data_IF_916608409423
#
_entry.id   IF_916608409423
#
_cell.length_a   1.000
_cell.length_b   1.000
_cell.length_c   1.000
_cell.angle_alpha   90.00
_cell.angle_beta   90.00
_cell.angle_gamma   90.00
#
_symmetry.space_group_name_H-M   'P 1'
#
loop_
_entity.id
_entity.type
_entity.pdbx_description
1 polymer ?
#
# COMPACT_ATOMS: atom_id res chain seq x y z
N UNK A 1 13.12 -6.30 1.16
CA UNK A 1 12.56 -5.18 1.67
C UNK A 1 11.41 -6.04 3.45
N UNK A 2 10.31 -6.32 2.95
CA UNK A 2 9.64 -6.49 4.30
C UNK A 2 10.16 -7.66 4.95
N UNK A 3 10.82 -8.66 4.26
CA UNK A 3 11.83 -9.97 5.16
C UNK A 3 12.79 -9.64 6.41
N UNK A 4 12.92 -8.06 6.40
CA UNK A 4 14.06 -7.55 7.21
C UNK A 4 13.28 -6.34 8.27
N UNK A 5 11.99 -6.43 8.00
CA UNK A 5 11.14 -5.65 8.96
C UNK A 5 10.02 -6.58 9.93
N UNK A 6 10.09 -7.68 9.54
CA UNK A 6 9.74 -8.65 10.74
C UNK A 6 10.96 -8.68 11.59
N UNK A 7 10.53 -8.70 12.67
CA UNK A 7 12.04 -9.01 13.89
C UNK A 7 11.87 -10.77 14.26
N UNK A 8 13.17 -11.06 14.04
CA UNK A 8 13.56 -12.44 13.64
C UNK A 8 13.01 -13.32 14.49
N UNK A 9 11.94 -13.13 15.64
CA UNK A 9 11.41 -13.88 16.61
C UNK A 9 10.10 -13.81 16.53
N UNK A 10 9.38 -13.32 15.17
CA UNK A 10 8.20 -13.26 15.32
C UNK A 10 7.11 -12.26 15.93
N UNK A 11 7.83 -12.05 16.71
CA UNK A 11 7.17 -10.57 17.71
C UNK A 11 6.36 -9.23 17.10
N UNK A 12 4.94 -9.66 16.52
CA UNK A 12 4.57 -8.08 15.60
C UNK A 12 3.40 -8.69 15.40
N UNK A 13 2.39 -7.23 15.61
CA UNK A 13 1.32 -8.01 15.11
C UNK A 13 0.99 -7.43 13.28
N UNK A 14 0.75 -8.30 12.31
CA UNK A 14 0.53 -8.06 11.32
C UNK A 14 -0.92 -7.59 10.94
N UNK A 15 -0.56 -6.45 10.10
CA UNK A 15 -1.82 -5.74 9.64
C UNK A 15 -2.55 -5.54 8.27
N UNK A 16 -4.09 -6.07 8.48
CA UNK A 16 -4.38 -5.45 6.72
C UNK A 16 -5.28 -4.66 6.61
N UNK A 17 -5.74 -3.84 5.38
CA UNK A 17 -6.67 -3.25 5.61
C UNK A 17 -7.87 -3.05 4.80
N UNK A 18 -8.90 -3.93 5.79
CA UNK A 18 -10.17 -4.74 5.04
C UNK A 18 -10.04 -6.13 4.98
N UNK A 19 -11.39 -6.58 4.75
CA UNK A 19 -11.53 -8.15 4.79
C UNK A 19 -11.00 -8.87 3.81
N UNK A 20 -11.16 -8.23 2.49
CA UNK A 20 -10.92 -8.55 1.11
C UNK A 20 -9.67 -9.06 1.07
N UNK A 21 -8.76 -8.65 1.45
CA UNK A 21 -7.30 -9.14 1.81
C UNK A 21 -6.67 -10.49 1.70
N UNK A 22 -7.65 -10.04 3.59
CA UNK A 22 -7.66 -12.00 3.65
C UNK A 22 -8.42 -12.94 2.80
N UNK A 23 -9.67 -12.38 1.84
CA UNK A 23 -10.17 -13.30 1.07
C UNK A 23 -9.33 -13.67 -0.62
N UNK A 24 -8.35 -12.94 -0.71
CA UNK A 24 -7.29 -12.57 -1.93
C UNK A 24 -6.38 -13.66 -1.21
N UNK A 25 -5.85 -13.40 -0.33
CA UNK A 25 -4.47 -14.59 0.02
C UNK A 25 -5.11 -15.72 0.29
N UNK A 26 -6.14 -16.23 0.99
CA UNK A 26 -6.70 -17.45 0.77
C UNK A 26 -6.82 -17.48 -0.76
N UNK A 27 -7.65 -17.24 -1.34
CA UNK A 27 -7.85 -17.90 -2.93
C UNK A 27 -6.52 -18.16 -3.88
N UNK A 28 -5.20 -17.06 -3.02
CA UNK A 28 -4.07 -17.21 -4.07
C UNK A 28 -3.13 -18.48 -3.55
N UNK A 29 -3.70 -18.91 -2.14
CA UNK A 29 -2.96 -20.18 -1.22
C UNK A 29 -3.72 -21.27 -1.93
N UNK A 30 -5.18 -21.08 -1.88
CA UNK A 30 -5.32 -22.62 -2.40
C UNK A 30 -5.24 -22.52 -3.86
N UNK A 31 -5.20 -21.87 -4.67
CA UNK A 31 -4.56 -22.08 -6.26
C UNK A 31 -3.74 -21.93 -6.42
N UNK A 32 -2.41 -21.67 -5.77
CA UNK A 32 -1.36 -22.11 -6.01
C UNK A 32 -0.67 -23.66 -5.62
N UNK A 33 -1.56 -24.13 -4.37
CA UNK A 33 -1.37 -25.38 -4.00
C UNK A 33 -2.09 -26.82 -4.88
N UNK A 34 -3.25 -26.26 -6.00
CA UNK A 34 -3.69 -26.49 -6.89
C UNK A 34 -3.20 -26.43 -8.12
N UNK A 35 -2.48 -25.50 -8.90
CA UNK A 35 -1.49 -25.59 -10.08
C UNK A 35 -0.42 -25.50 -9.92
N UNK A 36 0.27 -25.44 -8.66
CA UNK A 36 1.56 -25.46 -8.89
C UNK A 36 2.41 -25.91 -7.16
N UNK A 37 1.73 -27.02 -7.09
CA UNK A 37 2.16 -27.43 -5.60
C UNK A 37 3.70 -26.77 -5.00
N UNK A 38 4.67 -27.25 -5.72
CA UNK A 38 5.82 -26.78 -5.53
C UNK A 38 6.33 -25.25 -5.67
N UNK A 39 5.69 -24.52 -6.07
CA UNK A 39 5.90 -22.89 -5.90
C UNK A 39 6.39 -22.47 -5.17
N UNK A 40 5.51 -23.08 -4.06
CA UNK A 40 5.83 -22.26 -2.50
C UNK A 40 6.26 -23.76 -1.44
N UNK A 41 7.60 -22.84 -0.79
CA UNK A 41 8.11 -24.00 0.47
C UNK A 41 7.34 -24.11 1.60
N UNK A 42 7.35 -25.20 2.21
CA UNK A 42 5.98 -25.34 3.09
C UNK A 42 5.85 -24.46 4.12
N UNK A 43 7.28 -23.83 4.64
CA UNK A 43 7.46 -23.19 5.57
C UNK A 43 6.52 -21.58 5.26
N UNK A 44 6.79 -21.39 3.55
CA UNK A 44 6.34 -20.31 3.88
C UNK A 44 4.82 -20.39 3.25
N UNK A 45 4.13 -21.38 2.64
CA UNK A 45 2.86 -21.87 3.09
C UNK A 45 2.02 -21.84 4.46
N UNK A 46 3.27 -22.53 5.48
CA UNK A 46 2.37 -22.26 6.30
C UNK A 46 2.57 -20.71 7.08
N UNK A 47 3.74 -20.23 6.90
CA UNK A 47 3.70 -18.63 7.57
C UNK A 47 2.39 -17.95 7.10
N UNK A 48 2.03 -18.29 5.85
CA UNK A 48 0.86 -17.52 4.66
C UNK A 48 -0.08 -18.31 5.58
N UNK A 49 -0.69 -19.16 6.00
CA UNK A 49 -1.75 -19.52 6.37
C UNK A 49 -1.93 -19.29 8.14
N UNK A 50 -0.95 -19.02 8.56
CA UNK A 50 -0.83 -18.05 10.15
C UNK A 50 -1.63 -17.28 9.64
N UNK A 51 -1.35 -16.45 8.75
CA UNK A 51 -2.15 -14.92 8.49
C UNK A 51 -3.55 -15.05 8.44
N UNK A 52 -3.57 -15.94 8.04
CA UNK A 52 -5.35 -16.14 7.61
C UNK A 52 -6.42 -15.98 8.73
N UNK A 53 -7.51 -15.81 8.72
CA UNK A 53 -8.79 -15.11 9.59
C UNK A 53 -8.36 -16.35 10.60
N UNK A 54 -8.38 -17.03 10.64
CA UNK A 54 -8.53 -18.64 11.66
C UNK A 54 -6.92 -19.13 12.00
N UNK A 55 -5.67 -18.33 11.52
CA UNK A 55 -4.44 -18.71 12.06
C UNK A 55 -4.08 -18.39 13.18
N UNK A 56 -3.31 -18.92 13.74
CA UNK A 56 -2.38 -18.44 14.62
C UNK A 56 -1.58 -16.89 15.06
N UNK A 57 -1.12 -16.57 13.84
CA UNK A 57 -1.22 -14.60 13.54
C UNK A 57 -2.02 -14.12 12.63
N UNK A 58 -3.46 -14.71 12.73
CA UNK A 58 -4.01 -13.88 12.22
C UNK A 58 -4.23 -12.57 11.55
N UNK A 59 -3.84 -11.68 10.40
CA UNK A 59 -3.73 -10.10 10.66
C UNK A 59 -5.32 -9.43 11.20
N UNK A 60 -4.52 -8.87 11.88
CA UNK A 60 -5.64 -7.66 12.64
C UNK A 60 -5.89 -6.49 11.25
N UNK A 61 -6.99 -6.04 11.47
CA UNK A 61 -8.56 -5.68 10.41
C UNK A 61 -8.52 -4.03 10.91
N UNK A 62 -7.39 -3.00 10.11
CA UNK A 62 -7.53 -1.48 10.42
C UNK A 62 -8.64 -0.76 9.97
N UNK A 63 -9.06 -1.46 8.89
CA UNK A 63 -10.53 -0.89 8.47
C UNK A 63 -11.52 -1.22 9.41
N UNK A 64 -11.70 -2.25 10.48
CA UNK A 64 -12.78 -2.81 11.47
C UNK A 64 -12.29 -1.75 12.59
N UNK A 65 -10.82 -1.73 13.13
CA UNK A 65 -10.72 -0.39 14.03
C UNK A 65 -11.12 0.52 13.62
N UNK A 66 -11.12 1.20 12.57
CA UNK A 66 -11.16 2.52 11.76
C UNK A 66 -12.73 2.81 12.31
N UNK A 67 -13.54 1.92 11.67
CA UNK A 67 -15.26 2.41 11.79
C UNK A 67 -15.71 1.98 13.09
N UNK A 68 -15.31 1.25 14.00
CA UNK A 68 -15.44 1.12 15.50
C UNK A 68 -14.96 2.45 16.11
N UNK A 69 -13.69 3.33 16.56
CA UNK A 69 -12.81 3.76 16.97
C UNK A 69 -12.36 5.21 16.42
N UNK A 70 -12.39 5.30 14.99
CA UNK A 70 -11.65 6.22 14.17
C UNK A 70 -12.91 7.44 13.63
N UNK A 71 -12.75 8.59 14.26
CA UNK A 71 -13.58 9.67 13.35
C UNK A 71 -13.04 10.82 13.26
N UNK A 72 -12.51 11.38 12.04
CA UNK A 72 -11.92 12.19 11.76
C UNK A 72 -12.02 12.95 10.83
N UNK A 73 -12.84 14.49 10.73
CA UNK A 73 -13.40 15.50 10.16
C UNK A 73 -12.57 15.57 8.32
N UNK A 74 -13.89 15.65 7.24
CA UNK A 74 -13.27 15.50 5.80
C UNK A 74 -13.60 14.44 5.60
N UNK A 75 -13.87 12.99 6.13
CA UNK A 75 -13.66 11.42 5.96
C UNK A 75 -15.40 11.40 5.20
N UNK A 76 -16.19 11.79 5.57
CA UNK A 76 -17.83 11.09 4.79
C UNK A 76 -18.53 10.62 5.07
N UNK A 77 -17.90 9.67 6.23
CA UNK A 77 -18.24 8.71 7.21
C UNK A 77 -17.97 7.26 6.45
N UNK A 78 -16.86 7.74 5.47
CA UNK A 78 -16.06 6.73 4.90
C UNK A 78 -14.68 5.94 5.87
N UNK A 79 -14.66 4.81 5.52
CA UNK A 79 -12.92 4.47 6.37
C UNK A 79 -12.45 3.62 5.57
N UNK A 80 -12.53 3.67 4.39
CA UNK A 80 -11.51 3.39 3.11
C UNK A 80 -10.59 4.20 3.28
N UNK A 81 -9.53 3.26 3.29
CA UNK A 81 -7.88 4.18 3.49
C UNK A 81 -7.48 5.10 2.74
N UNK A 82 -7.91 5.48 1.62
CA UNK A 82 -7.35 6.62 0.73
C UNK A 82 -8.60 7.64 1.18
N UNK A 83 -9.84 7.39 1.89
CA UNK A 83 -10.59 8.49 2.15
C UNK A 83 -9.86 9.18 3.56
N UNK A 84 -9.13 8.60 4.69
CA UNK A 84 -8.93 8.28 5.77
C UNK A 84 -7.73 9.21 5.73
N UNK A 85 -6.80 8.49 4.84
CA UNK A 85 -5.39 9.52 5.16
C UNK A 85 -5.06 10.78 5.13
N UNK A 86 -5.61 11.53 3.68
CA UNK A 86 -5.80 13.22 4.32
C UNK A 86 -6.09 13.86 5.31
N UNK A 87 -7.40 13.44 5.41
CA UNK A 87 -8.06 13.56 6.93
C UNK A 87 -7.00 13.58 8.36
N UNK A 88 -6.92 12.69 8.46
CA UNK A 88 -5.35 11.69 9.36
C UNK A 88 -4.27 13.00 9.43
N UNK A 89 -3.98 12.74 7.98
CA UNK A 89 -2.56 13.91 8.08
C UNK A 89 -2.84 15.27 8.61
N UNK A 90 -4.16 15.85 8.18
CA UNK A 90 -4.24 17.38 8.69
C UNK A 90 -4.52 17.26 9.92
N UNK A 91 -5.44 16.50 10.77
CA UNK A 91 -5.74 16.24 11.87
C UNK A 91 -4.43 16.15 12.78
N UNK A 92 -3.33 15.48 12.14
CA UNK A 92 -2.06 15.30 13.50
C UNK A 92 -1.28 17.05 13.26
N UNK A 93 -1.31 16.89 15.26
CA UNK A 93 -0.97 18.27 14.91
C UNK A 93 0.96 18.25 14.50
N UNK A 94 1.84 17.73 15.43
CA UNK A 94 3.13 17.83 14.75
C UNK A 94 3.60 16.69 13.89
N UNK A 95 3.54 15.49 14.72
CA UNK A 95 4.44 13.95 14.55
C UNK A 95 4.21 13.84 13.02
N UNK A 96 3.53 13.47 12.43
CA UNK A 96 3.32 12.91 10.71
C UNK A 96 3.99 14.49 10.25
N UNK A 97 3.62 15.59 10.27
CA UNK A 97 4.41 16.40 9.75
C UNK A 97 5.51 16.76 9.68
N UNK A 98 6.13 16.40 10.31
CA UNK A 98 8.20 16.16 10.78
C UNK A 98 8.14 15.12 9.92
N UNK A 99 8.09 14.06 10.44
CA UNK A 99 8.22 12.38 10.18
C UNK A 99 8.18 12.92 8.10
N UNK A 100 6.86 13.12 7.67
CA UNK A 100 7.01 12.97 6.15
C UNK A 100 6.55 14.10 5.80
N UNK A 101 7.26 15.40 6.38
CA UNK A 101 7.30 16.65 6.00
C UNK A 101 8.69 17.17 5.25
N UNK A 102 9.61 15.96 5.44
CA UNK A 102 10.87 16.29 4.61
C UNK A 102 11.03 15.10 3.89
N UNK A 103 11.43 16.03 2.40
CA UNK A 103 12.09 14.56 1.55
C UNK A 103 13.07 13.92 1.38
N UNK A 104 12.86 13.04 2.30
CA UNK A 104 13.79 12.32 3.14
C UNK A 104 13.22 11.02 3.14
N UNK A 105 11.66 10.57 2.39
CA UNK A 105 11.61 9.05 2.70
C UNK A 105 12.30 8.56 1.12
N UNK A 106 12.96 7.49 1.08
CA UNK A 106 13.65 6.47 0.41
C UNK A 106 13.47 5.55 0.59
N UNK A 107 12.95 4.17 -0.13
CA UNK A 107 13.20 3.27 -0.38
C UNK A 107 13.31 2.16 -1.56
N UNK A 108 12.87 0.99 -1.71
CA UNK A 108 12.52 0.31 -2.96
C UNK A 108 12.36 0.92 -4.15
N UNK A 109 11.22 1.63 -3.95
CA UNK A 109 9.87 2.17 -4.90
C UNK A 109 10.29 3.91 -5.04
N UNK A 110 10.56 4.33 -4.18
CA UNK A 110 10.35 6.20 -3.96
C UNK A 110 12.35 6.76 -3.46
N UNK A 111 12.59 7.69 -4.02
CA UNK A 111 14.18 8.49 -3.34
C UNK A 111 13.67 10.16 -3.44
N UNK A 112 13.95 10.34 -1.94
CA UNK A 112 13.37 11.77 -1.73
C UNK A 112 11.98 12.27 -1.53
N UNK A 113 11.35 11.10 -1.39
CA UNK A 113 9.95 11.73 -1.43
C UNK A 113 9.13 12.75 0.07
N UNK A 114 8.33 13.22 0.05
CA UNK A 114 8.30 14.09 0.35
C UNK A 114 6.37 14.06 0.48
N UNK A 115 5.82 13.40 1.26
CA UNK A 115 4.61 12.63 1.78
C UNK A 115 3.35 13.36 2.30
N UNK A 116 4.29 15.02 2.98
CA UNK A 116 3.25 15.48 3.79
C UNK A 116 3.78 17.25 3.18
N UNK A 117 2.65 17.70 2.20
CA UNK A 117 3.43 18.87 1.06
C UNK A 117 1.79 20.04 0.94
N UNK A 118 2.38 20.90 1.07
CA UNK A 118 1.12 22.03 1.18
C UNK A 118 0.75 22.20 -0.36
N UNK A 119 -0.44 22.30 -0.50
CA UNK A 119 -1.06 22.59 -1.58
C UNK A 119 -0.25 23.65 -2.13
N UNK A 120 -0.24 24.23 -3.51
CA UNK A 120 0.39 25.28 -3.41
C UNK A 120 -0.74 26.57 -3.95
N UNK A 121 -1.03 27.33 -3.26
CA UNK A 121 -2.24 28.53 -2.70
C UNK A 121 -2.72 27.95 -1.17
N UNK A 122 -2.82 27.26 -1.11
CA UNK A 122 -3.13 26.57 -0.12
C UNK A 122 -2.53 25.98 1.25
N UNK A 123 -2.98 26.47 2.56
CA UNK A 123 -1.68 26.06 3.82
C UNK A 123 -3.05 24.51 4.38
N UNK A 124 -3.37 23.89 2.92
CA UNK A 124 -4.17 22.53 3.48
C UNK A 124 -2.88 21.78 2.67
N UNK A 125 -2.72 20.31 3.04
CA UNK A 125 -1.90 19.48 2.52
C UNK A 125 -2.83 18.55 1.84
N UNK A 126 -1.86 18.48 0.72
CA UNK A 126 -2.04 17.55 -0.39
C UNK A 126 -1.76 15.98 -0.39
N UNK A 127 -3.40 15.31 -0.54
CA UNK A 127 -3.29 14.11 -0.98
C UNK A 127 -2.09 13.11 -1.31
N UNK A 128 -1.80 12.31 -0.26
CA UNK A 128 -0.38 11.35 -0.75
C UNK A 128 -0.57 10.67 -2.19
N UNK A 129 -2.13 10.41 -2.24
CA UNK A 129 -2.48 9.49 -4.04
C UNK A 129 -2.57 10.43 -4.71
N UNK A 130 -2.58 12.12 -4.99
CA UNK A 130 -2.65 12.55 -5.54
C UNK A 130 -1.19 13.20 -6.04
N UNK A 131 -0.52 13.18 -5.12
CA UNK A 131 1.52 13.60 -4.91
C UNK A 131 1.78 12.37 -5.54
N UNK A 132 1.19 10.99 -5.72
CA UNK A 132 1.87 9.78 -6.72
C UNK A 132 1.47 10.38 -7.97
N UNK A 133 0.29 10.76 -8.07
CA UNK A 133 -0.19 10.67 -9.47
C UNK A 133 0.19 11.91 -10.40
N UNK A 134 1.20 12.82 -9.52
CA UNK A 134 1.81 13.83 -9.89
C UNK A 134 2.88 13.21 -10.11
N UNK A 135 3.55 12.30 -9.73
CA UNK A 135 5.05 11.87 -9.64
C UNK A 135 4.90 11.15 -10.99
N UNK A 136 3.78 10.10 -10.84
CA UNK A 136 3.52 9.07 -12.29
C UNK A 136 3.36 9.49 -12.83
N UNK A 137 2.45 11.25 -13.38
CA UNK A 137 2.49 11.71 -15.00
C UNK A 137 4.02 12.22 -15.47
N UNK A 138 4.81 12.54 -14.47
CA UNK A 138 6.06 13.45 -14.68
C UNK A 138 6.88 12.49 -15.00
N UNK A 139 7.03 11.39 -14.84
CA UNK A 139 7.50 9.74 -15.08
C UNK A 139 7.16 8.99 -15.75
N UNK A 140 6.00 9.12 -16.42
CA UNK A 140 5.22 7.86 -17.35
C UNK A 140 4.28 8.53 -18.11
N UNK A 141 4.71 8.28 -19.66
CA UNK A 141 3.53 8.87 -20.67
C UNK A 141 2.41 7.28 -20.74
N UNK A 142 2.14 7.09 -19.65
CA UNK A 142 1.50 6.03 -20.56
C UNK A 142 -0.06 6.06 -19.10
N UNK A 143 0.19 7.32 -18.37
CA UNK A 143 -1.12 7.20 -17.46
C UNK A 143 -0.57 6.11 -15.97
N UNK A 144 -0.39 7.01 -15.11
CA UNK A 144 -0.64 6.82 -13.71
C UNK A 144 -1.35 5.68 -12.38
N UNK A 145 -0.87 4.49 -12.00
CA UNK A 145 -1.74 3.85 -10.67
C UNK A 145 -1.94 5.04 -9.49
N UNK A 146 -2.92 5.49 -9.41
CA UNK A 146 -3.11 6.30 -8.12
C UNK A 146 -4.67 5.92 -7.59
N UNK A 147 -5.41 4.84 -7.64
CA UNK A 147 -6.53 4.54 -7.58
C UNK A 147 -6.61 2.80 -7.41
N UNK A 148 -7.15 1.91 -6.89
CA UNK A 148 -7.43 1.17 -6.66
C UNK A 148 -8.05 -0.05 -7.77
N UNK A 149 -9.02 0.90 -8.73
CA UNK A 149 -9.29 0.38 -10.14
C UNK A 149 -8.63 0.47 -10.93
N UNK A 150 -7.97 1.68 -10.87
CA UNK A 150 -6.14 1.40 -12.19
C UNK A 150 -5.46 0.19 -11.76
N UNK A 151 -5.03 0.16 -10.65
CA UNK A 151 -4.48 -0.75 -10.40
C UNK A 151 -4.79 -2.07 -10.84
N UNK A 152 -6.44 -2.43 -10.77
CA UNK A 152 -6.54 -3.67 -11.71
C UNK A 152 -6.56 -3.86 -12.96
N UNK A 153 -6.91 -3.24 -13.19
CA UNK A 153 -6.68 -1.89 -14.92
C UNK A 153 -5.10 -2.68 -15.11
N UNK A 154 -4.05 -2.17 -14.75
CA UNK A 154 -2.88 -2.29 -14.88
C UNK A 154 -2.37 -3.21 -14.67
N UNK A 155 -2.52 -4.35 -13.53
CA UNK A 155 -2.28 -5.38 -13.31
C UNK A 155 -2.77 -6.32 -14.32
N UNK A 156 -4.09 -6.77 -14.79
CA UNK A 156 -4.28 -7.59 -15.95
C UNK A 156 -3.49 -6.95 -17.13
N UNK A 157 -3.57 -5.93 -17.27
CA UNK A 157 -2.99 -5.48 -18.83
C UNK A 157 -1.09 -6.08 -18.55
N UNK A 158 -0.53 -5.76 -17.61
CA UNK A 158 0.56 -6.34 -17.29
C UNK A 158 0.80 -8.19 -17.47
N UNK A 159 0.04 -8.71 -16.57
CA UNK A 159 -0.18 -9.81 -16.94
C UNK A 159 0.00 -10.42 -18.36
N UNK A 160 -1.47 -9.96 -19.23
CA UNK A 160 -1.29 -10.15 -20.29
C UNK A 160 0.09 -9.90 -21.40
N UNK A 161 0.33 -8.65 -21.10
CA UNK A 161 1.65 -8.46 -21.84
C UNK A 161 2.91 -9.91 -21.32
N UNK A 162 3.08 -10.03 -20.37
CA UNK A 162 3.49 -11.55 -20.15
C UNK A 162 3.57 -12.37 -20.21
N UNK A 163 2.43 -12.75 -21.17
CA UNK A 163 1.83 -13.90 -21.81
C UNK A 163 2.14 -13.42 -23.15
N UNK A 164 2.75 -12.90 -23.78
CA UNK A 164 3.04 -12.08 -25.22
C UNK A 164 4.13 -12.31 -25.34
N UNK A 165 4.82 -13.32 -25.60
CA UNK A 165 6.44 -13.98 -26.01
C UNK A 165 6.64 -14.10 -27.50
N UNK A 166 6.35 -12.47 -27.93
CA UNK A 166 7.06 -12.81 -29.30
C UNK A 166 8.37 -12.06 -29.85
N UNK A 167 9.43 -12.98 -29.32
CA UNK A 167 11.06 -12.31 -29.21
C UNK A 167 11.44 -11.58 -30.82
N UNK A 168 10.52 -12.12 -31.89
CA UNK A 168 10.50 -11.98 -33.08
C UNK A 168 10.11 -10.65 -33.60
N UNK A 169 9.54 -10.27 -32.66
CA UNK A 169 8.59 -9.15 -32.83
C UNK A 169 9.57 -7.96 -32.64
N UNK A 170 9.60 -6.59 -34.10
CA UNK A 170 9.85 -5.42 -33.32
C UNK A 170 9.36 -5.02 -32.65
N UNK A 171 8.39 -5.01 -32.16
CA UNK A 171 7.47 -3.41 -30.75
C UNK A 171 7.78 -4.81 -29.63
N UNK A 172 8.38 -6.01 -29.68
CA UNK A 172 8.82 -6.84 -28.01
C UNK A 172 9.77 -5.53 -27.01
N UNK A 173 10.42 -4.86 -27.93
CA UNK A 173 11.28 -3.94 -26.63
C UNK A 173 10.30 -3.40 -26.11
N UNK A 174 9.49 -2.66 -26.65
CA UNK A 174 8.50 -1.62 -26.29
C UNK A 174 7.57 -2.27 -25.45
N UNK A 175 6.74 -3.44 -25.97
CA UNK A 175 6.13 -4.51 -25.04
C UNK A 175 7.21 -4.36 -23.36
N UNK A 176 7.98 -4.72 -23.40
CA UNK A 176 8.57 -5.04 -22.50
C UNK A 176 8.41 -3.53 -21.75
N UNK A 177 9.11 -2.74 -22.10
CA UNK A 177 9.55 -1.06 -21.57
C UNK A 177 8.15 -1.23 -20.57
N UNK A 178 6.61 -1.44 -21.53
CA UNK A 178 5.79 -0.89 -20.69
C UNK A 178 4.94 -1.74 -19.40
N UNK A 179 5.52 -2.91 -19.53
CA UNK A 179 5.58 -4.08 -18.81
C UNK A 179 6.02 -3.60 -17.19
N UNK A 180 7.89 -3.47 -17.72
CA UNK A 180 8.21 -3.09 -16.61
C UNK A 180 7.75 -1.48 -15.92
N UNK A 181 7.42 -0.51 -16.80
CA UNK A 181 6.49 0.55 -16.76
C UNK A 181 5.25 0.14 -15.61
N UNK A 182 4.39 -0.33 -16.07
CA UNK A 182 3.23 -0.48 -15.31
C UNK A 182 3.87 -1.42 -14.05
N UNK A 183 4.35 -2.14 -13.83
CA UNK A 183 4.95 -2.77 -13.02
C UNK A 183 5.59 -1.96 -11.08
N UNK A 184 6.46 -1.06 -12.56
CA UNK A 184 7.14 -0.02 -11.29
C UNK A 184 5.71 0.89 -10.63
N UNK A 185 4.92 1.24 -11.36
CA UNK A 185 3.54 1.73 -10.77
C UNK A 185 3.09 1.66 -9.76
N UNK A 186 2.44 -0.01 -10.22
CA UNK A 186 1.91 -1.14 -9.05
C UNK A 186 2.73 -1.11 -7.86
N UNK A 187 3.80 -1.25 -8.40
CA UNK A 187 4.73 -1.28 -7.09
C UNK A 187 4.79 0.16 -5.69
N UNK A 188 5.08 0.94 -6.64
CA UNK A 188 4.82 2.47 -6.01
C UNK A 188 3.51 2.16 -5.15
N UNK A 189 2.36 1.84 -5.73
CA UNK A 189 1.21 2.07 -5.30
C UNK A 189 1.06 1.43 -4.15
N UNK A 190 1.42 -0.08 -4.26
CA UNK A 190 1.41 -0.68 -3.01
C UNK A 190 1.94 -0.42 -1.80
N UNK A 191 3.33 -0.17 -2.22
CA UNK A 191 3.85 0.58 -1.35
C UNK A 191 3.37 1.76 -0.81
N UNK A 192 2.99 2.95 -1.15
CA UNK A 192 1.95 3.58 -0.30
C UNK A 192 0.80 3.05 0.10
N UNK A 193 -0.02 2.18 -0.11
CA UNK A 193 -0.79 1.53 0.87
C UNK A 193 -0.43 1.38 1.89
N UNK A 194 0.92 0.72 1.89
CA UNK A 194 1.28 -0.34 3.36
C UNK A 194 1.82 0.92 4.03
N UNK A 195 2.58 2.45 3.77
CA UNK A 195 2.31 3.20 4.05
C UNK A 195 1.37 4.19 4.81
N UNK A 196 0.55 4.30 4.46
CA UNK A 196 -0.75 4.84 4.34
C UNK A 196 -1.24 4.30 5.96
N UNK A 197 -1.18 2.80 6.23
CA UNK A 197 -1.56 2.07 6.91
C UNK A 197 -0.56 2.30 8.27
N UNK A 198 0.31 2.19 7.99
CA UNK A 198 1.67 2.93 8.85
C UNK A 198 1.37 4.47 9.61
N UNK A 199 0.97 5.06 8.40
CA UNK A 199 0.22 6.52 9.03
C UNK A 199 -0.23 6.66 9.61
N UNK A 200 -1.70 5.61 9.58
CA UNK A 200 -2.67 5.91 10.43
C UNK A 200 -2.49 5.31 11.82
N UNK A 201 -2.07 4.46 11.75
CA UNK A 201 -1.96 3.82 12.87
C UNK A 201 -0.50 4.44 13.85
N UNK A 202 0.54 5.24 13.62
CA UNK A 202 1.02 6.36 14.21
C UNK A 202 0.32 7.34 14.63
N UNK A 203 -0.90 7.63 13.75
CA UNK A 203 -1.41 8.67 14.20
C UNK A 203 -2.47 8.60 15.17
N UNK A 204 -2.99 7.43 15.61
CA UNK A 204 -3.64 6.78 16.63
C UNK A 204 -3.17 6.55 17.74
N UNK A 205 -1.64 6.09 17.41
CA UNK A 205 -0.66 5.75 18.55
C UNK A 205 -0.52 7.44 19.36
N UNK A 206 -0.05 8.55 18.29
CA UNK A 206 0.29 9.64 18.66
C UNK A 206 -1.25 10.28 19.85
N UNK A 207 -2.46 9.98 19.16
CA UNK A 207 -3.64 10.40 19.69
C UNK A 207 -3.68 9.76 21.51
N UNK A 208 -3.55 8.37 21.63
CA UNK A 208 -3.44 7.53 22.36
C UNK A 208 -2.55 8.49 23.69
N UNK A 209 -1.52 9.04 23.10
CA UNK A 209 -0.18 9.61 24.02
C UNK A 209 -0.73 10.87 24.57
N UNK A 210 -1.63 11.24 23.46
CA UNK A 210 -2.10 12.95 23.90
C UNK A 210 -3.28 12.75 25.12
N UNK A 211 -3.91 11.36 25.34
CA UNK A 211 -5.18 11.42 26.22
C UNK A 211 -4.26 11.14 27.98
N UNK A 212 -3.22 10.29 27.42
CA UNK A 212 -2.52 10.05 28.59
C UNK A 212 -2.15 11.38 29.36
N UNK A 213 -1.48 12.49 28.34
CA UNK A 213 -1.21 13.75 29.47
C UNK A 213 -2.01 14.44 30.04
N UNK A 214 -1.72 14.86 31.37
CA UNK A 214 -2.57 15.27 32.47
C UNK A 214 -3.10 16.73 32.45
#
# INVERSE_FOLDING_TARGET
>A
ALETAFPADGEGTVFRWGAHENTVLASLLHSQMEIAPDALTPETTQAMEALLKDGSRAMVDLSSLANKCYFVAGCDGSTSLKRLLLPTLRASPERLRSWYGLPTYSSGNFTNMQWYKQAQNSSAAMDPYDLLAEQENVHQQGGGVAQGGDAIVAYNQMQQLALENHRDDPSFQKMMEKEASIRSSLLRYCELDTLAMVMIVQFWHELMELEDEP
#
